data_IF_718549780845
#
_entry.id   IF_718549780845
#
_cell.length_a   1.000
_cell.length_b   1.000
_cell.length_c   1.000
_cell.angle_alpha   90.00
_cell.angle_beta   90.00
_cell.angle_gamma   90.00
#
_symmetry.space_group_name_H-M   'P 1'
#
loop_
_entity.id
_entity.type
_entity.pdbx_description
1 polymer ?
#
# COMPACT_ATOMS: atom_id res chain seq x y z
N UNK A 1 15.07 41.94 14.02
CA UNK A 1 15.50 42.41 12.94
C UNK A 1 15.27 41.37 11.91
N UNK A 2 14.47 41.59 10.83
CA UNK A 2 14.89 41.14 9.54
C UNK A 2 15.95 40.71 8.47
N UNK A 3 16.41 39.67 8.38
CA UNK A 3 17.48 39.96 6.83
C UNK A 3 16.88 38.60 5.72
N UNK A 4 16.36 39.27 5.15
CA UNK A 4 16.22 38.29 3.68
C UNK A 4 17.94 38.31 3.12
N UNK A 5 17.95 37.77 1.94
CA UNK A 5 18.72 37.78 0.84
C UNK A 5 18.13 37.82 -0.20
N UNK A 6 17.72 38.45 -1.23
CA UNK A 6 17.41 38.59 -2.81
C UNK A 6 18.23 38.93 -3.23
N UNK A 7 18.53 39.20 -4.68
CA UNK A 7 18.21 38.05 -5.61
C UNK A 7 19.71 38.39 -6.73
N UNK A 8 20.19 37.57 -7.72
CA UNK A 8 20.68 38.11 -9.00
C UNK A 8 20.63 36.51 -10.06
N UNK A 9 19.88 36.90 -11.15
CA UNK A 9 20.44 36.54 -12.39
C UNK A 9 19.16 36.91 -13.46
N UNK A 10 18.83 37.71 -14.17
CA UNK A 10 18.97 38.54 -15.70
C UNK A 10 19.31 36.89 -16.31
N UNK A 11 18.39 37.30 -17.81
CA UNK A 11 18.01 38.57 -18.37
C UNK A 11 17.52 37.40 -19.65
N UNK A 12 16.16 38.12 -20.08
CA UNK A 12 15.89 38.46 -21.32
C UNK A 12 16.09 37.35 -22.92
N UNK A 13 15.26 37.08 -23.39
CA UNK A 13 14.57 37.52 -24.85
C UNK A 13 13.38 37.61 -25.03
N UNK A 14 13.12 38.83 -25.82
CA UNK A 14 11.75 39.27 -26.82
C UNK A 14 11.60 38.39 -28.00
N UNK A 15 10.36 38.42 -28.01
CA UNK A 15 9.78 38.62 -29.22
C UNK A 15 7.93 38.74 -29.49
N UNK A 16 7.73 39.79 -29.48
CA UNK A 16 6.58 40.85 -29.96
C UNK A 16 5.24 39.99 -31.17
N UNK A 17 3.84 39.53 -31.45
CA UNK A 17 3.32 39.97 -32.55
C UNK A 17 1.92 40.89 -31.41
N UNK A 18 1.96 41.49 -32.70
CA UNK A 18 0.80 43.05 -32.56
C UNK A 18 -0.09 42.03 -33.79
N UNK A 19 -1.58 42.23 -33.48
CA UNK A 19 -2.68 41.75 -33.72
C UNK A 19 -4.12 42.42 -33.12
N UNK A 20 -4.62 43.24 -34.25
CA UNK A 20 -5.83 43.98 -33.86
C UNK A 20 -6.98 43.58 -32.88
N UNK A 21 -7.21 44.69 -32.41
CA UNK A 21 -8.93 44.74 -31.93
C UNK A 21 -10.11 43.86 -32.61
N UNK A 22 -10.58 43.76 -31.62
CA UNK A 22 -12.27 43.64 -31.94
C UNK A 22 -13.01 43.62 -30.13
N UNK A 23 -13.44 44.62 -30.15
CA UNK A 23 -14.17 44.79 -29.07
C UNK A 23 -15.35 43.77 -27.95
N UNK A 24 -14.60 43.26 -27.03
CA UNK A 24 -15.84 42.88 -25.91
C UNK A 24 -15.82 43.86 -24.92
N UNK A 25 -17.29 43.32 -24.61
CA UNK A 25 -17.77 44.67 -23.34
C UNK A 25 -17.42 44.38 -22.26
N UNK A 26 -16.91 45.14 -21.45
CA UNK A 26 -16.57 44.96 -19.97
C UNK A 26 -17.21 43.55 -18.75
N UNK A 27 -18.37 43.18 -19.55
CA UNK A 27 -19.82 42.83 -18.70
C UNK A 27 -19.22 41.34 -18.99
N UNK A 28 -19.04 40.43 -19.75
CA UNK A 28 -18.01 38.90 -19.74
C UNK A 28 -16.69 38.33 -19.05
N UNK A 29 -15.98 39.24 -18.84
CA UNK A 29 -14.63 39.00 -17.93
C UNK A 29 -15.17 38.62 -16.88
N UNK A 30 -16.27 39.05 -15.91
CA UNK A 30 -16.55 38.80 -14.70
C UNK A 30 -16.78 37.26 -14.60
N UNK A 31 -17.17 36.40 -15.45
CA UNK A 31 -17.52 35.24 -14.87
C UNK A 31 -16.89 33.74 -15.44
N UNK A 32 -15.38 34.39 -16.08
CA UNK A 32 -14.76 33.16 -16.43
C UNK A 32 -13.62 32.96 -15.13
N UNK A 33 -13.56 33.65 -13.87
CA UNK A 33 -12.66 34.16 -12.59
C UNK A 33 -13.18 32.39 -11.96
N UNK A 34 -14.45 32.14 -11.56
CA UNK A 34 -14.97 31.51 -10.79
C UNK A 34 -15.82 30.15 -11.30
N UNK A 35 -14.70 29.17 -11.79
CA UNK A 35 -14.79 27.81 -12.05
C UNK A 35 -14.12 26.51 -11.97
N UNK A 36 -12.66 26.77 -11.42
CA UNK A 36 -11.65 25.77 -10.86
C UNK A 36 -11.38 26.24 -9.16
N UNK A 37 -12.34 25.89 -8.11
CA UNK A 37 -12.42 26.17 -6.92
C UNK A 37 -12.98 25.14 -6.25
N UNK A 38 -13.50 23.94 -6.84
CA UNK A 38 -14.13 22.61 -6.27
C UNK A 38 -14.19 21.36 -7.13
N UNK A 39 -12.64 21.38 -7.64
CA UNK A 39 -11.98 20.10 -8.13
C UNK A 39 -11.68 19.49 -6.96
N UNK A 40 -11.97 18.07 -6.63
CA UNK A 40 -12.06 17.57 -5.50
C UNK A 40 -10.35 17.41 -5.70
N UNK A 41 -9.57 17.79 -4.60
CA UNK A 41 -8.43 17.04 -4.80
C UNK A 41 -8.38 15.76 -5.32
N UNK A 42 -7.81 15.36 -6.13
CA UNK A 42 -8.03 14.24 -6.20
C UNK A 42 -7.11 13.11 -5.55
N UNK A 43 -8.11 12.13 -5.05
CA UNK A 43 -7.65 11.71 -3.65
C UNK A 43 -6.45 10.67 -4.08
N UNK A 44 -5.48 10.86 -2.75
CA UNK A 44 -4.26 10.15 -3.02
C UNK A 44 -4.23 8.96 -3.36
N UNK A 45 -3.54 8.25 -4.56
CA UNK A 45 -3.55 7.05 -4.82
C UNK A 45 -2.13 6.09 -4.48
N UNK A 46 -2.65 4.84 -3.70
CA UNK A 46 -1.07 3.98 -3.33
C UNK A 46 -1.04 3.34 -4.89
N UNK A 47 0.61 3.45 -5.32
CA UNK A 47 0.98 2.81 -6.45
C UNK A 47 0.40 1.19 -6.17
N UNK A 48 0.25 0.14 -7.54
CA UNK A 48 0.32 -1.54 -7.58
C UNK A 48 1.45 -1.70 -7.05
N UNK A 49 1.61 -2.61 -6.13
CA UNK A 49 2.69 -3.08 -5.49
C UNK A 49 2.37 -4.79 -5.67
N UNK A 50 3.68 -5.20 -6.26
CA UNK A 50 3.98 -6.62 -6.16
C UNK A 50 5.38 -6.67 -5.52
N UNK A 51 4.54 -8.13 -4.49
CA UNK A 51 5.83 -7.94 -3.45
C UNK A 51 6.41 -9.55 -3.91
N UNK A 52 7.50 -9.99 -4.08
CA UNK A 52 8.17 -11.30 -4.34
C UNK A 52 9.41 -11.85 -2.84
N UNK A 53 8.66 -12.22 -2.44
CA UNK A 53 8.74 -12.83 -1.02
C UNK A 53 9.68 -14.13 -0.96
N UNK A 54 10.96 -14.14 0.17
CA UNK A 54 11.59 -15.60 0.49
C UNK A 54 11.28 -15.57 2.25
N UNK A 55 9.83 -16.53 2.19
CA UNK A 55 9.59 -16.85 3.44
C UNK A 55 10.12 -17.76 4.50
N UNK A 56 10.29 -17.71 5.52
CA UNK A 56 10.45 -19.17 6.32
C UNK A 56 9.67 -19.34 7.77
N UNK A 57 9.64 -20.70 7.88
CA UNK A 57 8.82 -21.46 8.89
C UNK A 57 9.47 -21.17 9.87
N UNK A 58 8.58 -20.75 11.41
CA UNK A 58 9.90 -20.73 12.49
C UNK A 58 9.41 -21.59 13.27
N UNK A 59 10.65 -22.44 13.76
CA UNK A 59 10.08 -24.05 14.10
C UNK A 59 10.36 -23.89 15.80
N UNK A 60 10.48 -22.75 16.32
CA UNK A 60 10.84 -22.75 17.79
C UNK A 60 10.03 -21.37 18.08
N UNK A 61 9.15 -21.06 17.84
CA UNK A 61 7.72 -19.95 18.20
C UNK A 61 7.52 -20.40 19.63
N UNK A 62 7.60 -18.96 20.47
CA UNK A 62 7.29 -18.96 21.93
C UNK A 62 6.52 -17.90 22.16
N UNK A 63 5.21 -17.74 21.80
CA UNK A 63 3.93 -16.71 22.41
C UNK A 63 4.55 -15.88 24.19
N UNK A 64 4.84 -16.79 24.64
CA UNK A 64 5.14 -16.31 26.52
C UNK A 64 6.97 -15.30 25.88
N UNK A 65 7.40 -15.52 24.33
CA UNK A 65 8.79 -14.44 25.34
C UNK A 65 9.04 -13.36 24.16
N UNK A 66 9.06 -12.84 24.13
CA UNK A 66 10.02 -11.60 23.47
C UNK A 66 11.02 -12.43 22.88
N UNK A 67 11.34 -13.06 21.40
CA UNK A 67 11.74 -13.48 20.90
C UNK A 67 12.45 -12.42 19.98
N UNK A 68 14.25 -12.19 20.14
CA UNK A 68 14.67 -11.60 18.56
C UNK A 68 14.93 -12.16 17.77
N UNK A 69 15.12 -11.50 16.17
CA UNK A 69 15.10 -12.22 14.95
C UNK A 69 16.94 -13.92 15.21
N UNK A 70 17.60 -12.80 16.15
CA UNK A 70 18.79 -14.06 16.31
C UNK A 70 18.32 -15.72 17.39
N UNK A 71 17.25 -15.29 17.67
CA UNK A 71 16.52 -16.77 19.04
C UNK A 71 15.76 -17.44 17.77
N UNK A 72 15.04 -16.81 16.91
CA UNK A 72 14.28 -18.01 16.10
C UNK A 72 15.14 -18.56 15.06
N UNK A 73 14.47 -19.81 14.81
CA UNK A 73 14.66 -20.70 14.16
C UNK A 73 14.15 -20.96 12.95
N UNK A 74 14.71 -21.41 11.95
CA UNK A 74 13.99 -21.28 10.52
C UNK A 74 14.30 -22.72 9.81
N UNK A 75 13.16 -23.25 9.04
CA UNK A 75 13.58 -24.44 8.50
C UNK A 75 13.89 -24.14 6.82
N UNK A 76 12.73 -24.62 5.91
CA UNK A 76 12.92 -24.19 4.58
C UNK A 76 12.82 -22.67 4.09
N UNK A 77 13.17 -22.62 2.88
CA UNK A 77 12.57 -20.91 2.44
C UNK A 77 11.19 -21.35 1.36
N UNK A 78 10.31 -21.22 0.97
CA UNK A 78 9.40 -21.11 0.59
C UNK A 78 9.09 -19.13 -0.05
N UNK A 79 9.20 -19.63 -1.37
CA UNK A 79 8.91 -18.40 -2.13
C UNK A 79 7.52 -18.18 -2.52
N UNK A 80 7.29 -16.91 -2.22
CA UNK A 80 5.92 -15.73 -2.47
C UNK A 80 5.25 -15.05 -3.42
N UNK A 81 4.69 -15.17 -4.02
CA UNK A 81 4.46 -13.70 -5.06
C UNK A 81 3.05 -12.79 -4.49
N UNK A 82 3.04 -11.88 -3.85
CA UNK A 82 1.73 -11.11 -3.50
C UNK A 82 1.35 -9.96 -4.94
N UNK A 83 0.20 -9.76 -4.98
CA UNK A 83 -0.06 -8.44 -5.81
C UNK A 83 -1.22 -7.84 -5.29
N UNK A 84 -0.96 -6.57 -4.35
CA UNK A 84 -1.57 -5.35 -4.04
C UNK A 84 -2.11 -4.48 -5.16
N UNK A 85 -3.64 -4.09 -5.57
CA UNK A 85 -3.15 -3.29 -6.61
C UNK A 85 -3.32 -1.92 -6.05
N UNK A 86 -3.22 -1.07 -7.02
CA UNK A 86 -3.41 0.65 -6.90
C UNK A 86 -4.54 0.51 -6.62
N UNK A 87 -5.07 1.72 -5.06
CA UNK A 87 -5.72 1.64 -4.46
C UNK A 87 -6.12 3.69 -4.13
N UNK A 88 -7.38 4.12 -3.58
CA UNK A 88 -6.88 5.69 -2.83
C UNK A 88 -6.21 4.96 -1.38
N UNK A 89 -5.82 5.98 -1.10
CA UNK A 89 -5.18 6.06 0.38
C UNK A 89 -6.23 5.81 1.24
N UNK A 90 -6.30 4.74 2.25
CA UNK A 90 -7.07 4.45 3.31
C UNK A 90 -7.14 5.91 3.90
N UNK A 91 -8.25 6.73 4.50
CA UNK A 91 -8.42 7.24 5.34
C UNK A 91 -9.29 7.73 6.34
N UNK A 92 -9.75 6.59 7.04
CA UNK A 92 -10.83 5.77 7.66
C UNK A 92 -9.38 4.73 8.87
N UNK A 93 -10.38 4.90 10.01
CA UNK A 93 -10.09 3.36 10.88
C UNK A 93 -10.19 2.59 10.62
N UNK A 94 -9.36 0.97 10.75
CA UNK A 94 -9.85 0.24 10.54
C UNK A 94 -10.96 -0.44 11.12
N UNK A 95 -11.59 -1.29 10.02
CA UNK A 95 -13.31 -2.20 10.65
C UNK A 95 -12.44 -2.77 11.99
N UNK A 96 -13.80 -2.60 12.89
CA UNK A 96 -13.42 -3.73 14.32
C UNK A 96 -13.99 -4.86 13.90
N UNK A 97 -13.38 -5.97 14.78
CA UNK A 97 -13.87 -7.53 14.08
C UNK A 97 -14.56 -7.63 14.25
N UNK A 98 -16.15 -7.08 14.59
CA UNK A 98 -17.72 -7.26 14.68
C UNK A 98 -18.20 -6.05 13.72
N UNK A 99 -17.25 -5.55 12.48
CA UNK A 99 -18.52 -4.95 11.54
C UNK A 99 -18.04 -5.44 10.34
N UNK A 100 -19.07 -5.39 9.39
CA UNK A 100 -19.24 -5.91 7.77
C UNK A 100 -17.68 -5.69 7.48
N UNK A 101 -17.52 -7.04 6.62
CA UNK A 101 -16.53 -6.99 5.68
C UNK A 101 -16.60 -5.71 4.88
N UNK A 102 -15.82 -5.01 4.79
CA UNK A 102 -15.31 -4.30 3.72
C UNK A 102 -14.85 -4.48 2.50
N UNK A 103 -15.59 -4.21 0.87
CA UNK A 103 -14.97 -4.62 -0.54
C UNK A 103 -13.28 -4.95 -0.74
N UNK A 104 -13.25 -5.97 -1.06
CA UNK A 104 -11.53 -6.26 -1.03
C UNK A 104 -11.53 -6.38 -2.76
N UNK A 105 -11.03 -5.74 -2.88
CA UNK A 105 -10.18 -5.73 -4.62
C UNK A 105 -10.14 -6.87 -5.04
N UNK A 106 -10.34 -7.77 -6.19
CA UNK A 106 -10.56 -8.80 -6.26
C UNK A 106 -9.31 -9.34 -7.25
N UNK A 107 -8.37 -7.90 -7.50
CA UNK A 107 -6.87 -8.26 -8.32
C UNK A 107 -6.09 -8.06 -7.00
N UNK A 108 -6.21 -8.18 -5.59
CA UNK A 108 -5.58 -8.58 -4.68
C UNK A 108 -5.39 -9.82 -4.72
N UNK A 109 -4.21 -10.60 -4.46
CA UNK A 109 -4.16 -12.18 -4.30
C UNK A 109 -2.69 -12.23 -4.76
N UNK A 110 -2.60 -14.11 -4.10
CA UNK A 110 -1.03 -14.39 -4.39
C UNK A 110 -1.30 -14.98 -5.90
N UNK A 111 -0.15 -14.82 -6.78
CA UNK A 111 -0.11 -14.95 -8.03
C UNK A 111 1.04 -16.02 -7.78
N UNK A 112 1.62 -16.28 -6.75
CA UNK A 112 3.11 -17.87 -6.97
C UNK A 112 2.75 -18.17 -5.96
N UNK A 113 2.40 -19.32 -5.25
CA UNK A 113 2.90 -20.22 -4.16
C UNK A 113 3.17 -21.49 -4.31
N UNK A 114 3.86 -21.68 -4.68
CA UNK A 114 4.54 -23.57 -5.15
C UNK A 114 4.75 -24.23 -3.71
N UNK A 115 4.66 -23.51 -2.52
CA UNK A 115 4.75 -24.77 -1.75
C UNK A 115 3.16 -24.76 -0.86
N UNK A 116 2.25 -23.87 -1.38
CA UNK A 116 1.03 -23.86 -1.01
C UNK A 116 0.91 -23.54 0.81
N UNK A 117 1.71 -23.16 1.19
CA UNK A 117 1.88 -22.22 2.27
C UNK A 117 0.84 -21.18 2.98
N UNK A 118 0.01 -20.17 1.61
CA UNK A 118 -0.74 -19.70 2.10
C UNK A 118 -2.35 -19.50 1.27
N UNK A 119 -2.64 -20.75 1.97
CA UNK A 119 -3.89 -21.35 1.09
C UNK A 119 -4.68 -20.18 1.47
N UNK A 120 -5.68 -20.09 -0.16
CA UNK A 120 -7.10 -19.44 0.16
C UNK A 120 -8.29 -20.02 -0.28
N UNK A 121 -9.57 -20.62 0.08
CA UNK A 121 -10.67 -20.77 -0.35
C UNK A 121 -11.13 -20.85 -1.65
N UNK A 122 -10.97 -19.37 -1.97
CA UNK A 122 -11.22 -18.91 -3.65
C UNK A 122 -10.07 -18.54 -4.26
N UNK A 123 -9.30 -18.63 -3.99
CA UNK A 123 -8.14 -17.53 -4.40
C UNK A 123 -7.88 -16.06 -4.22
N UNK A 124 -8.80 -15.80 -3.19
CA UNK A 124 -9.38 -14.04 -2.71
C UNK A 124 -9.14 -14.06 -1.50
N UNK A 125 -8.87 -12.67 -0.94
CA UNK A 125 -8.01 -12.79 0.45
C UNK A 125 -10.01 -12.24 0.86
N UNK A 126 -10.45 -12.19 2.43
CA UNK A 126 -11.60 -12.05 2.60
C UNK A 126 -11.58 -10.80 3.14
N UNK A 127 -10.31 -10.49 3.79
CA UNK A 127 -9.85 -8.51 4.47
C UNK A 127 -9.01 -8.41 4.01
N UNK A 128 -8.70 -7.62 3.59
CA UNK A 128 -7.27 -6.16 3.39
C UNK A 128 -7.97 -4.92 4.57
N UNK A 129 -6.64 -4.47 4.80
CA UNK A 129 -6.38 -3.45 5.50
C UNK A 129 -5.56 -2.78 5.29
N UNK A 130 -5.05 -1.76 4.28
CA UNK A 130 -3.85 -1.35 3.71
C UNK A 130 -3.58 -0.06 4.08
N UNK A 131 -2.69 0.15 4.83
CA UNK A 131 -2.12 1.24 5.88
C UNK A 131 -0.55 1.21 5.22
N UNK A 132 -0.45 1.11 3.63
CA UNK A 132 1.02 1.14 3.20
C UNK A 132 1.11 2.93 3.29
N UNK A 133 2.57 2.96 3.91
CA UNK A 133 3.67 2.32 3.75
C UNK A 133 3.55 1.29 5.37
N UNK A 134 2.77 2.11 5.87
CA UNK A 134 3.08 1.46 7.33
C UNK A 134 2.85 -0.06 7.76
N UNK A 135 1.76 -0.41 7.24
CA UNK A 135 0.80 -2.06 7.26
C UNK A 135 0.19 -2.26 6.42
N UNK A 136 0.38 -3.54 5.86
CA UNK A 136 -1.30 -4.13 5.38
C UNK A 136 -1.14 -5.69 5.82
N UNK A 137 -2.40 -5.29 6.16
CA UNK A 137 -2.90 -6.80 6.71
C UNK A 137 -4.03 -7.35 5.94
N UNK A 138 -3.53 -8.74 5.79
CA UNK A 138 -4.62 -9.96 5.00
C UNK A 138 -5.35 -10.80 5.67
N UNK A 139 -6.44 -11.15 5.22
CA UNK A 139 -6.91 -12.19 5.86
C UNK A 139 -7.76 -13.21 4.78
N UNK A 140 -7.04 -14.52 4.43
CA UNK A 140 -8.11 -15.17 3.57
C UNK A 140 -9.13 -16.59 4.46
N UNK A 141 -9.90 -17.00 4.09
CA UNK A 141 -10.61 -18.07 5.11
C UNK A 141 -9.51 -19.12 4.23
N UNK A 142 -9.36 -20.44 4.51
CA UNK A 142 -9.00 -21.49 4.48
C UNK A 142 -10.17 -22.85 4.61
N UNK A 143 -10.83 -23.07 5.49
CA UNK A 143 -11.94 -23.98 5.73
C UNK A 143 -12.49 -23.89 6.92
N UNK A 144 -13.49 -23.73 6.83
CA UNK A 144 -14.35 -22.75 8.14
C UNK A 144 -13.98 -21.85 8.91
N UNK A 145 -14.00 -21.53 10.02
CA UNK A 145 -13.25 -20.62 10.79
C UNK A 145 -11.57 -20.60 10.32
N UNK A 146 -10.85 -20.99 9.98
CA UNK A 146 -9.50 -21.48 10.15
C UNK A 146 -9.44 -20.28 8.90
N UNK A 147 -8.47 -19.70 9.33
CA UNK A 147 -7.93 -17.99 8.65
C UNK A 147 -5.94 -18.41 8.40
N UNK A 148 -5.88 -17.94 6.97
CA UNK A 148 -4.65 -17.44 7.01
C UNK A 148 -4.41 -16.14 7.08
N UNK A 149 -3.59 -15.85 8.03
CA UNK A 149 -3.23 -14.13 8.55
C UNK A 149 -2.10 -13.43 7.96
N UNK A 150 -1.58 -12.99 7.04
CA UNK A 150 -0.65 -11.69 6.41
C UNK A 150 -0.23 -10.96 7.45
N UNK A 151 0.91 -10.04 7.58
CA UNK A 151 1.05 -8.69 7.82
C UNK A 151 2.17 -8.68 6.90
N UNK A 152 1.92 -7.45 6.45
CA UNK A 152 3.19 -6.64 5.68
C UNK A 152 3.54 -5.23 6.34
N UNK A 153 4.85 -5.56 6.56
CA UNK A 153 5.01 -3.61 7.07
C UNK A 153 6.43 -3.35 7.45
N UNK A 154 7.52 -2.45 7.80
CA UNK A 154 8.53 -1.94 7.67
C UNK A 154 9.18 -1.99 6.48
N UNK A 155 8.34 -1.28 5.76
CA UNK A 155 8.74 -1.00 4.02
C UNK A 155 10.19 0.24 4.45
N UNK A 156 11.26 -0.48 3.63
CA UNK A 156 12.27 0.74 3.46
C UNK A 156 11.86 1.14 2.28
N UNK A 157 11.69 2.33 1.59
CA UNK A 157 11.70 2.79 0.24
C UNK A 157 12.93 3.11 0.00
N UNK A 158 14.08 2.60 0.06
CA UNK A 158 15.54 3.13 -0.14
C UNK A 158 16.15 1.30 -0.83
N UNK A 159 15.73 0.35 -0.27
CA UNK A 159 16.22 -0.97 -0.50
C UNK A 159 14.77 -1.66 -1.42
N UNK A 160 13.62 -0.99 -1.58
CA UNK A 160 12.13 -1.42 -1.38
C UNK A 160 12.18 -2.86 -1.39
N UNK A 161 12.12 -2.96 -0.30
CA UNK A 161 11.66 -4.09 0.38
C UNK A 161 10.90 -4.23 1.54
N UNK A 162 10.35 -4.72 1.75
CA UNK A 162 9.06 -4.84 3.16
C UNK A 162 9.54 -6.63 3.84
N UNK A 163 9.09 -6.11 5.32
CA UNK A 163 8.84 -7.66 6.23
C UNK A 163 7.66 -8.73 5.78
N UNK A 164 7.91 -9.35 5.71
CA UNK A 164 6.31 -10.28 5.53
C UNK A 164 6.34 -11.25 6.57
N UNK A 165 5.32 -11.12 7.27
CA UNK A 165 4.74 -12.18 8.28
C UNK A 165 3.26 -12.98 8.48
N UNK A 166 3.37 -14.28 8.52
CA UNK A 166 1.81 -15.08 8.65
C UNK A 166 2.10 -16.02 9.25
N UNK A 167 0.63 -16.31 9.53
CA UNK A 167 0.45 -17.62 10.92
C UNK A 167 -1.14 -17.83 10.67
N UNK A 168 -1.74 -19.16 10.79
CA UNK A 168 -3.06 -19.32 10.56
C UNK A 168 -3.59 -19.36 12.25
N UNK A 169 -5.16 -18.65 12.15
CA UNK A 169 -5.75 -18.31 12.95
C UNK A 169 -7.12 -19.05 13.22
N UNK A 170 -7.69 -18.93 14.14
CA UNK A 170 -9.43 -19.69 14.28
C UNK A 170 -10.31 -18.23 14.67
N UNK A 171 -9.67 -17.06 15.01
CA UNK A 171 -9.92 -15.77 15.60
C UNK A 171 -8.55 -14.83 15.93
N UNK A 172 -8.42 -13.72 15.66
CA UNK A 172 -7.45 -12.60 15.46
C UNK A 172 -6.56 -12.81 16.56
N UNK A 173 -7.29 -13.29 17.49
CA UNK A 173 -6.87 -13.41 19.34
C UNK A 173 -6.01 -14.57 19.40
N UNK A 174 -6.46 -16.03 18.36
CA UNK A 174 -5.90 -17.12 18.73
C UNK A 174 -5.18 -17.53 16.98
N UNK A 175 -3.83 -17.67 17.67
CA UNK A 175 -3.01 -17.50 16.09
C UNK A 175 -2.17 -19.09 16.58
N UNK A 176 -1.95 -20.26 14.92
CA UNK A 176 -1.42 -21.50 15.73
C UNK A 176 0.17 -21.16 15.46
N UNK A 177 0.65 -21.26 16.77
CA UNK A 177 2.08 -21.36 17.27
C UNK A 177 3.45 -22.36 16.22
N UNK A 178 2.86 -23.31 15.56
CA UNK A 178 3.29 -24.16 14.76
C UNK A 178 2.78 -24.09 13.67
N UNK A 179 2.83 -22.62 13.00
CA UNK A 179 2.19 -21.80 11.53
C UNK A 179 2.25 -20.50 11.43
N UNK A 180 3.99 -20.35 11.96
CA UNK A 180 4.39 -19.01 11.79
C UNK A 180 5.41 -18.89 10.80
N UNK A 181 4.98 -17.97 9.93
CA UNK A 181 6.27 -17.74 8.92
C UNK A 181 6.52 -16.22 8.89
N UNK A 182 8.20 -15.91 8.52
CA UNK A 182 8.61 -14.68 8.70
C UNK A 182 9.68 -14.72 7.33
N UNK A 183 9.60 -13.10 6.92
CA UNK A 183 10.75 -13.02 5.46
C UNK A 183 11.03 -11.60 5.27
N UNK A 184 11.14 -11.64 4.38
CA UNK A 184 11.29 -9.96 3.57
C UNK A 184 11.01 -10.47 2.43
N UNK A 185 9.94 -9.22 1.43
CA UNK A 185 9.58 -9.26 0.00
C UNK A 185 10.64 -7.75 -0.59
N UNK A 186 10.78 -8.36 -1.88
CA UNK A 186 11.20 -7.29 -2.78
C UNK A 186 9.70 -6.67 -3.22
N UNK A 187 9.84 -5.71 -3.04
CA UNK A 187 8.06 -4.64 -3.11
C UNK A 187 8.51 -3.88 -5.06
N UNK A 188 8.51 -3.99 -5.71
CA UNK A 188 7.91 -3.14 -6.88
C UNK A 188 6.55 -2.90 -7.09
N UNK A 189 7.17 -1.24 -7.02
CA UNK A 189 5.82 -0.53 -7.44
C UNK A 189 5.87 0.29 -8.56
N UNK A 190 4.67 -0.29 -9.39
CA UNK A 190 4.15 0.46 -10.57
C UNK A 190 3.06 1.63 -10.73
N UNK A 191 3.68 2.68 -11.46
CA UNK A 191 3.08 3.88 -11.30
C UNK A 191 1.77 3.55 -11.62
N UNK A 192 1.11 4.35 -10.44
CA UNK A 192 -0.77 5.09 -10.67
C UNK A 192 -0.75 5.12 -12.00
N UNK A 193 -1.75 4.60 -12.97
CA UNK A 193 -2.72 5.02 -14.03
C UNK A 193 -3.23 6.31 -14.27
N UNK A 194 -3.57 6.78 -12.96
CA UNK A 194 -4.20 7.84 -12.22
C UNK A 194 -3.73 8.20 -11.28
N UNK A 195 -3.09 9.83 -11.05
CA UNK A 195 -3.17 10.62 -9.54
C UNK A 195 -1.50 10.81 -8.94
N UNK A 196 -1.07 11.78 -8.57
CA UNK A 196 0.26 12.00 -8.06
C UNK A 196 0.47 11.00 -7.44
N UNK A 197 1.79 9.95 -7.85
CA UNK A 197 2.23 8.99 -6.90
C UNK A 197 2.26 9.17 -5.14
N UNK A 198 2.32 9.08 -4.60
CA UNK A 198 2.91 8.64 -3.07
C UNK A 198 4.06 7.75 -2.86
N UNK A 199 5.60 8.34 -2.46
CA UNK A 199 6.49 7.24 -2.40
C UNK A 199 6.12 6.45 -1.36
#
# INVERSE_FOLDING_TARGET
MTHAPSPLIKTVILAAILGCATGLSPVQAAKAKRASANQPAAAARLPERQLTCSIRHITNFDPEKLQTAAELKYDAVHPLTLVLPGIPVRTSPPPEPQDDPEPVDPRTRIIADPGNIAPTKNGTFDRVIDYWPERTELSAVISGDLLNVIVINQYDPVKQTANFFMTRATELSRYQQNHVYQGECQVRLKASTSGKPIA
#
